data_IF_811427122835
#
_entry.id   IF_811427122835
#
_cell.length_a   1.000
_cell.length_b   1.000
_cell.length_c   1.000
_cell.angle_alpha   90.00
_cell.angle_beta   90.00
_cell.angle_gamma   90.00
#
_symmetry.space_group_name_H-M   'P 1'
#
loop_
_entity.id
_entity.type
_entity.pdbx_description
1 polymer ?
#
# COMPACT_ATOMS: atom_id res chain seq x y z
N UNK A 1 -4.49 -47.21 8.94
CA UNK A 1 -4.84 -46.28 7.51
C UNK A 1 -6.01 -45.49 7.42
N UNK A 2 -4.91 -44.73 7.90
CA UNK A 2 -6.12 -43.54 7.05
C UNK A 2 -5.39 -41.86 7.25
N UNK A 3 -5.54 -41.38 5.55
CA UNK A 3 -4.40 -40.87 4.89
C UNK A 3 -5.92 -39.28 4.91
N UNK A 4 -4.70 -38.12 4.46
CA UNK A 4 -5.16 -37.06 4.31
C UNK A 4 -5.99 -36.16 4.64
N UNK A 5 -6.17 -34.76 4.58
CA UNK A 5 -5.01 -33.88 3.37
C UNK A 5 -4.57 -32.72 3.99
N UNK A 6 -3.71 -32.94 3.95
CA UNK A 6 -2.85 -31.93 2.71
C UNK A 6 -3.34 -30.63 2.78
N UNK A 7 -3.09 -29.36 3.56
CA UNK A 7 -3.16 -28.22 3.00
C UNK A 7 -2.01 -27.59 1.99
N UNK A 8 -2.59 -27.73 1.14
CA UNK A 8 -2.12 -26.77 -0.42
C UNK A 8 -2.09 -25.08 -0.20
N UNK A 9 -1.49 -24.32 0.24
CA UNK A 9 -1.46 -23.30 -0.48
C UNK A 9 -2.05 -21.70 -0.14
N UNK A 10 -1.33 -21.21 0.43
CA UNK A 10 -1.38 -20.25 -0.61
C UNK A 10 -0.53 -18.64 0.32
N UNK A 11 0.23 -18.21 0.12
CA UNK A 11 1.03 -17.01 0.34
C UNK A 11 0.63 -15.99 1.37
N UNK A 12 0.90 -16.14 2.92
CA UNK A 12 1.73 -14.67 3.64
C UNK A 12 2.34 -15.20 3.61
N UNK A 13 3.37 -14.52 2.35
CA UNK A 13 4.18 -13.89 2.56
C UNK A 13 3.83 -12.20 2.51
N UNK A 14 3.02 -11.88 3.31
CA UNK A 14 2.84 -10.52 4.27
C UNK A 14 4.05 -10.52 4.96
N UNK A 15 5.02 -9.97 4.25
CA UNK A 15 6.58 -9.58 4.38
C UNK A 15 6.34 -8.71 5.30
N UNK A 16 6.54 -9.03 7.14
CA UNK A 16 6.44 -8.29 8.37
C UNK A 16 8.00 -7.73 7.79
N UNK A 17 7.53 -6.54 7.27
CA UNK A 17 8.88 -6.04 7.22
C UNK A 17 9.38 -5.50 8.49
N UNK A 18 10.36 -5.49 9.47
CA UNK A 18 10.57 -5.25 10.26
C UNK A 18 10.17 -3.86 10.93
N UNK A 19 9.87 -4.10 11.69
CA UNK A 19 8.49 -3.32 12.83
C UNK A 19 9.63 -1.84 12.95
N UNK A 20 9.51 -1.32 11.95
CA UNK A 20 10.38 -0.07 11.67
C UNK A 20 9.19 1.06 12.32
N UNK A 21 10.75 2.20 12.75
CA UNK A 21 9.72 3.45 13.68
C UNK A 21 8.71 4.26 13.31
N UNK A 22 8.47 3.45 11.88
CA UNK A 22 7.59 4.08 11.27
C UNK A 22 6.17 4.58 11.73
N UNK A 23 5.29 5.32 12.03
CA UNK A 23 3.98 5.12 12.14
C UNK A 23 3.02 5.34 11.55
N UNK A 24 2.21 4.07 10.94
CA UNK A 24 1.11 3.96 10.00
C UNK A 24 -0.10 4.95 10.62
N UNK A 25 -0.76 5.97 10.03
CA UNK A 25 -1.44 6.39 9.92
C UNK A 25 -3.11 6.33 9.74
N UNK A 26 -3.23 5.59 8.44
CA UNK A 26 -4.10 5.44 8.06
C UNK A 26 -3.53 4.51 6.53
N UNK A 27 -5.09 4.33 5.94
CA UNK A 27 -5.07 3.38 5.19
C UNK A 27 -6.11 3.43 3.39
N UNK A 28 -5.62 4.15 2.71
CA UNK A 28 -6.87 4.89 1.30
C UNK A 28 -7.10 3.83 0.15
N UNK A 29 -8.04 2.92 0.06
CA UNK A 29 -8.19 2.64 -1.48
C UNK A 29 -8.38 3.23 -2.75
N UNK A 30 -7.80 3.29 -3.21
CA UNK A 30 -7.55 4.14 -4.65
C UNK A 30 -7.64 3.04 -5.97
N UNK A 31 -8.03 3.57 -7.20
CA UNK A 31 -7.96 3.26 -8.16
C UNK A 31 -7.11 3.30 -9.65
N UNK A 32 -6.37 3.18 -10.42
CA UNK A 32 -5.69 3.34 -12.00
C UNK A 32 -6.67 4.16 -12.56
N UNK A 33 -6.42 4.12 -13.80
CA UNK A 33 -7.15 4.95 -15.21
C UNK A 33 -7.68 3.08 -15.53
N UNK A 34 -7.11 1.98 -15.78
CA UNK A 34 -7.25 0.82 -15.76
C UNK A 34 -8.05 0.29 -14.84
N UNK A 35 -8.32 0.62 -14.18
CA UNK A 35 -9.66 0.11 -12.58
C UNK A 35 -8.89 -1.04 -11.94
N UNK A 36 -7.68 -0.66 -12.07
CA UNK A 36 -7.49 -1.91 -11.13
C UNK A 36 -6.90 -0.84 -9.57
N UNK A 37 -7.26 -2.00 -8.45
CA UNK A 37 -7.23 -1.66 -7.01
C UNK A 37 -6.10 -1.51 -6.24
N UNK A 38 -6.01 -0.17 -5.31
CA UNK A 38 -4.41 -0.47 -4.97
C UNK A 38 -4.80 0.31 -3.38
N UNK A 39 -3.97 -0.17 -2.51
CA UNK A 39 -4.28 0.36 -1.30
C UNK A 39 -2.83 1.31 -1.10
N UNK A 40 -3.16 2.41 -0.54
CA UNK A 40 -2.04 3.60 -0.53
C UNK A 40 -2.09 3.76 1.23
N UNK A 41 -0.78 3.58 1.96
CA UNK A 41 -0.58 3.46 3.15
C UNK A 41 -0.19 4.68 3.55
N UNK A 42 -0.93 5.52 4.25
CA UNK A 42 -0.17 6.76 4.85
C UNK A 42 0.62 6.38 6.00
N UNK A 43 1.94 7.07 6.14
CA UNK A 43 2.56 6.84 7.36
C UNK A 43 3.51 8.12 7.58
N UNK A 44 3.91 8.34 9.08
CA UNK A 44 5.04 9.03 9.52
C UNK A 44 6.46 8.27 9.38
N UNK A 45 7.43 8.11 8.38
CA UNK A 45 8.57 7.81 8.78
C UNK A 45 9.35 8.21 10.20
N UNK A 46 9.42 9.75 10.90
CA UNK A 46 10.24 10.22 12.08
C UNK A 46 8.79 10.61 13.08
N UNK A 47 8.56 10.24 14.22
CA UNK A 47 7.42 11.07 14.88
C UNK A 47 7.81 12.18 15.46
N UNK A 48 8.90 12.83 14.91
CA UNK A 48 8.72 14.50 15.64
C UNK A 48 8.67 15.24 14.16
N UNK A 49 8.58 14.33 13.14
CA UNK A 49 8.54 15.67 11.89
C UNK A 49 7.43 15.06 11.33
N UNK A 50 6.60 16.46 11.30
CA UNK A 50 5.22 16.25 10.53
C UNK A 50 5.26 15.99 8.72
N UNK A 51 6.18 15.17 8.65
CA UNK A 51 6.24 14.73 7.06
C UNK A 51 5.46 13.54 7.42
N UNK A 52 4.11 13.59 6.34
CA UNK A 52 3.90 12.61 5.64
C UNK A 52 4.42 11.84 4.56
N UNK A 53 4.57 10.28 4.45
CA UNK A 53 4.67 9.58 3.55
C UNK A 53 4.12 8.44 3.40
N UNK A 54 3.32 8.60 1.65
CA UNK A 54 2.79 7.43 0.82
C UNK A 54 3.20 6.35 0.28
N UNK A 55 2.55 5.10 0.36
CA UNK A 55 3.38 4.02 -0.46
C UNK A 55 1.84 2.73 -0.78
N UNK A 56 2.55 2.26 -1.76
CA UNK A 56 1.60 1.12 -2.06
C UNK A 56 1.98 0.01 -0.74
N UNK A 57 0.22 -0.88 -0.84
CA UNK A 57 0.76 -1.98 -0.38
C UNK A 57 2.24 -3.10 -0.55
N UNK A 58 2.96 -3.15 -1.82
CA UNK A 58 3.81 -3.90 -1.97
C UNK A 58 4.89 -2.79 -1.93
N UNK A 59 4.82 -1.65 -1.07
CA UNK A 59 6.32 -1.27 -0.54
C UNK A 59 6.45 0.37 -2.12
N UNK A 60 5.70 0.08 -3.13
CA UNK A 60 6.11 0.83 -3.90
C UNK A 60 5.71 2.64 -3.48
N UNK A 61 6.72 3.67 -3.71
CA UNK A 61 6.66 4.94 -3.17
C UNK A 61 5.71 5.63 -4.16
N UNK A 62 4.34 6.58 -3.53
CA UNK A 62 3.90 7.29 -4.01
C UNK A 62 3.95 8.58 -3.84
N UNK A 63 3.22 9.75 -4.58
CA UNK A 63 3.64 10.89 -4.56
C UNK A 63 2.50 11.40 -4.35
N UNK A 64 1.43 12.30 -3.18
CA UNK A 64 0.46 12.86 -3.54
C UNK A 64 0.57 13.82 -4.32
N UNK A 65 -0.40 14.09 -4.98
CA UNK A 65 -0.08 15.35 -6.16
C UNK A 65 -1.60 16.10 -5.88
N UNK A 66 -2.51 15.51 -6.15
CA UNK A 66 -3.77 16.58 -5.50
C UNK A 66 -5.26 16.03 -4.50
N UNK A 67 -5.77 16.45 -4.08
CA UNK A 67 -6.73 15.90 -3.06
C UNK A 67 -7.18 14.41 -3.49
N UNK A 68 -7.44 13.40 -4.90
CA UNK A 68 -7.51 12.48 -4.57
C UNK A 68 -6.70 11.81 -5.23
N UNK A 69 -5.93 12.63 -6.05
CA UNK A 69 -4.70 12.25 -6.78
C UNK A 69 -3.56 11.63 -6.20
N UNK A 70 -3.19 10.29 -6.32
CA UNK A 70 -1.56 9.87 -5.99
C UNK A 70 -0.88 9.70 -7.54
N UNK A 71 0.27 9.47 -7.84
CA UNK A 71 1.59 9.04 -8.65
C UNK A 71 2.02 8.23 -8.24
N UNK A 72 2.07 7.09 -8.81
CA UNK A 72 3.31 5.97 -8.45
C UNK A 72 4.77 6.65 -8.83
N UNK A 73 5.95 6.88 -7.93
CA UNK A 73 6.92 7.31 -8.57
C UNK A 73 7.95 6.46 -9.43
N UNK A 74 7.81 5.39 -9.19
CA UNK A 74 8.24 4.32 -10.35
C UNK A 74 7.93 4.12 -11.62
N UNK A 75 6.43 4.41 -11.76
CA UNK A 75 5.74 4.20 -13.31
C UNK A 75 5.29 5.44 -14.19
N UNK A 76 5.18 6.84 -12.73
CA UNK A 76 4.00 8.17 -13.59
C UNK A 76 2.69 7.90 -13.18
N UNK A 77 2.13 6.76 -13.01
CA UNK A 77 0.76 5.95 -12.92
C UNK A 77 0.08 6.93 -11.72
N UNK A 78 -1.14 7.04 -12.36
CA UNK A 78 -2.18 8.08 -11.22
C UNK A 78 -2.86 7.05 -10.52
N UNK A 79 -3.35 7.24 -9.42
CA UNK A 79 -4.52 6.66 -8.72
C UNK A 79 -4.99 7.92 -8.01
N UNK A 80 -5.99 7.37 -8.09
CA UNK A 80 -7.34 8.05 -7.88
C UNK A 80 -8.35 7.29 -6.90
N UNK A 81 -8.56 8.12 -5.84
CA UNK A 81 -9.19 7.18 -4.67
C UNK A 81 -11.01 8.23 -4.86
N UNK A 82 -10.84 9.20 -6.09
CA UNK A 82 -12.36 9.71 -6.05
C UNK A 82 -13.21 8.71 -7.23
N UNK A 83 -14.38 7.89 -6.89
CA UNK A 83 -15.49 7.53 -7.69
C UNK A 83 -16.01 8.33 -8.76
N UNK A 84 -15.23 7.89 -9.89
CA UNK A 84 -15.64 8.62 -10.88
C UNK A 84 -16.84 8.31 -11.46
#
# INVERSE_FOLDING_TARGET
MRTQPKQSGLSDRAAARPASIRRELYRELCQDEDGNRYTVIVYRPVPDLNVTRYELEDGTPVRFVDDCLFEMESTGRTLTRCEL
#
